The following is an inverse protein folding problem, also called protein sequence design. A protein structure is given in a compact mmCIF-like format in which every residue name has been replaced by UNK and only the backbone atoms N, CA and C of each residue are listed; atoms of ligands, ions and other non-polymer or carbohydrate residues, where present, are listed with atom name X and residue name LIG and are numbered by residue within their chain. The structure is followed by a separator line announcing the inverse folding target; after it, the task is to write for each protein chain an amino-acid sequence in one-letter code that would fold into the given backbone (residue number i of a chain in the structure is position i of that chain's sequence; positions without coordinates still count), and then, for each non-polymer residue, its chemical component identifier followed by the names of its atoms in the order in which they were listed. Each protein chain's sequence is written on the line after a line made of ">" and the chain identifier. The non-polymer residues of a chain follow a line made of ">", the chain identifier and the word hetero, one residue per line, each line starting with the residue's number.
data_IF_752803412918
#
_entry.id   IF_752803412918
#
_cell.length_a   1.000
_cell.length_b   1.000
_cell.length_c   1.000
_cell.angle_alpha   90.00
_cell.angle_beta   90.00
_cell.angle_gamma   90.00
#
_symmetry.space_group_name_H-M   'P 1'
#
loop_
_entity.id
_entity.type
_entity.pdbx_description
1 polymer ?
#
# COMPACT_ATOMS: atom_id res chain seq x y z
N UNK A 1 -4.67 -6.98 3.77
CA UNK A 1 -4.96 -5.67 3.35
C UNK A 1 -6.22 -5.05 3.00
N UNK A 2 -6.59 -4.08 3.46
CA UNK A 2 -8.06 -2.77 2.53
C UNK A 2 -7.56 -2.07 1.59
N UNK A 3 -8.40 -1.09 1.19
CA UNK A 3 -8.39 -0.05 0.16
C UNK A 3 -8.64 1.23 0.99
N UNK A 4 -8.24 2.37 0.64
CA UNK A 4 -9.03 3.49 1.17
C UNK A 4 -10.18 4.03 0.43
N UNK A 5 -11.01 3.62 0.47
CA UNK A 5 -12.16 4.21 -0.17
C UNK A 5 -13.58 4.18 0.59
N UNK A 6 -14.25 5.52 0.10
CA UNK A 6 -15.56 5.84 0.90
C UNK A 6 -16.81 4.63 0.23
N UNK A 7 -16.67 4.17 -1.02
CA UNK A 7 -17.57 3.25 -1.30
C UNK A 7 -16.66 2.29 -2.46
N UNK A 8 -17.59 0.50 -2.65
CA UNK A 8 -16.48 -0.53 -3.50
C UNK A 8 -16.50 0.86 -4.35
N UNK A 9 -14.98 -0.10 -4.71
CA UNK A 9 -14.31 0.43 -6.15
C UNK A 9 -14.84 -0.86 -7.19
N UNK A 10 -15.36 -1.90 -6.77
CA UNK A 10 -15.84 -3.59 -7.82
C UNK A 10 -17.07 -3.31 -7.27
N UNK A 11 -18.11 -3.63 -8.35
CA UNK A 11 -19.60 -4.21 -8.09
C UNK A 11 -20.09 -2.97 -8.08
N UNK A 12 -21.36 -3.29 -6.74
CA UNK A 12 -22.06 -1.92 -6.93
C UNK A 12 -21.38 -0.99 -5.94
N UNK A 13 -21.50 0.35 -5.94
CA UNK A 13 -20.91 1.36 -5.36
C UNK A 13 -21.92 1.92 -4.44
N UNK A 14 -23.24 1.70 -4.54
CA UNK A 14 -24.03 1.94 -3.19
C UNK A 14 -24.00 0.93 -2.18
N UNK A 15 -23.09 -0.22 -2.62
CA UNK A 15 -22.68 -1.07 -1.34
C UNK A 15 -22.52 -0.58 0.11
N UNK A 16 -21.72 -1.52 0.62
CA UNK A 16 -21.54 -0.72 2.42
C UNK A 16 -19.76 -1.19 2.14
N UNK A 17 -19.50 0.35 2.58
CA UNK A 17 -17.90 0.56 2.26
C UNK A 17 -17.39 0.88 3.84
N UNK A 18 -16.93 0.43 4.73
CA UNK A 18 -16.05 0.88 6.17
C UNK A 18 -15.19 1.65 5.60
N UNK A 19 -14.70 2.75 6.32
CA UNK A 19 -13.47 3.69 6.42
C UNK A 19 -12.20 2.73 6.50
N UNK A 20 -11.15 2.81 5.76
CA UNK A 20 -9.92 2.00 6.01
C UNK A 20 -9.01 1.60 7.18
N UNK A 21 -8.84 3.25 7.74
CA UNK A 21 -8.31 3.64 9.53
C UNK A 21 -8.54 2.95 10.67
N UNK A 22 -10.25 2.86 10.01
CA UNK A 22 -11.11 2.63 11.46
C UNK A 22 -11.34 1.25 11.54
N UNK A 23 -11.38 0.53 10.22
CA UNK A 23 -11.35 -0.89 9.81
C UNK A 23 -9.87 -1.42 10.84
N UNK A 24 -8.83 -0.72 10.46
CA UNK A 24 -7.85 -1.35 10.52
C UNK A 24 -7.39 -1.42 11.80
N UNK A 25 -7.71 -0.19 12.63
CA UNK A 25 -7.69 -0.42 13.85
C UNK A 25 -8.74 -1.35 14.84
N UNK A 26 -9.59 -1.42 14.41
CA UNK A 26 -10.44 -2.66 15.04
C UNK A 26 -9.79 -4.30 14.35
N UNK A 27 -8.99 -4.04 13.21
CA UNK A 27 -8.43 -5.74 13.41
C UNK A 27 -7.31 -5.75 13.86
N UNK A 28 -6.68 -4.47 14.15
CA UNK A 28 -5.34 -4.74 14.90
C UNK A 28 -5.80 -5.34 16.34
N UNK A 29 -6.78 -4.60 17.26
CA UNK A 29 -6.69 -5.39 18.12
C UNK A 29 -7.95 -6.66 18.17
N UNK A 30 -8.38 -7.03 17.14
CA UNK A 30 -9.42 -8.39 16.70
C UNK A 30 -8.22 -9.23 16.50
N UNK A 31 -7.16 -9.11 16.36
CA UNK A 31 -5.76 -9.98 15.92
C UNK A 31 -4.52 -10.34 16.48
N UNK A 32 -3.65 -10.96 16.51
CA UNK A 32 -2.19 -11.04 17.36
C UNK A 32 -1.28 -11.03 16.53
N UNK A 33 -1.45 -11.61 15.15
CA UNK A 33 -0.32 -12.05 14.68
C UNK A 33 -0.15 -11.56 13.05
N UNK A 34 -1.76 -11.50 12.43
CA UNK A 34 -1.43 -11.26 10.91
C UNK A 34 -1.10 -9.60 11.06
N UNK A 35 -0.12 -9.21 9.94
CA UNK A 35 0.32 -7.95 9.71
C UNK A 35 -0.91 -7.05 8.66
N UNK A 36 -1.19 -5.91 8.88
CA UNK A 36 -2.01 -5.38 8.42
C UNK A 36 -1.70 -3.74 7.39
N UNK A 37 -2.33 -3.78 6.90
CA UNK A 37 -2.10 -2.61 6.23
C UNK A 37 -3.62 -2.25 5.29
N UNK A 38 -3.13 -0.99 4.68
CA UNK A 38 -3.73 -0.23 3.39
C UNK A 38 -3.15 -0.36 2.39
N UNK A 39 -3.99 -1.21 1.10
CA UNK A 39 -2.95 -0.83 -0.38
C UNK A 39 -3.79 -0.38 -1.30
N UNK A 40 -3.68 0.93 -1.37
CA UNK A 40 -2.90 1.81 -0.55
C UNK A 40 -3.79 3.37 -0.30
N UNK A 41 -3.20 3.71 0.47
CA UNK A 41 -3.55 5.42 1.18
C UNK A 41 -3.20 5.88 -0.11
N UNK A 42 -4.41 6.72 -0.36
CA UNK A 42 -4.64 8.10 -0.90
C UNK A 42 -4.12 9.37 -0.44
N UNK A 43 -2.90 9.81 -0.85
CA UNK A 43 -2.12 11.05 0.33
C UNK A 43 -2.86 12.18 0.04
N UNK A 44 -4.10 11.86 -1.24
CA UNK A 44 -5.24 13.16 -1.47
C UNK A 44 -6.33 13.24 0.19
N UNK A 45 -6.36 12.42 0.52
CA UNK A 45 -7.74 12.36 1.47
C UNK A 45 -7.26 12.74 3.02
N UNK A 46 -5.86 13.06 3.00
CA UNK A 46 -5.50 13.41 4.39
C UNK A 46 -3.77 14.45 4.20
N UNK A 47 -4.24 14.95 4.98
CA UNK A 47 -2.82 15.95 5.51
C UNK A 47 -1.47 15.00 5.17
N UNK A 48 -0.42 15.04 5.15
CA UNK A 48 0.62 13.77 5.45
C UNK A 48 0.93 14.01 6.63
N UNK A 49 1.13 15.27 7.49
CA UNK A 49 1.43 14.82 9.02
C UNK A 49 0.70 14.38 10.05
N UNK A 50 -1.10 14.35 9.64
CA UNK A 50 -1.65 13.47 10.10
C UNK A 50 -1.56 12.07 9.99
N UNK A 51 -1.44 11.57 8.44
CA UNK A 51 -1.07 10.04 8.46
C UNK A 51 0.11 9.64 9.27
N UNK A 52 1.26 10.01 9.06
CA UNK A 52 2.28 10.17 9.99
C UNK A 52 1.89 9.75 11.03
N UNK A 53 1.19 10.46 11.97
CA UNK A 53 0.58 10.35 13.17
C UNK A 53 -0.21 9.29 13.22
N UNK A 54 -1.34 8.76 12.66
CA UNK A 54 -2.26 7.83 12.57
C UNK A 54 -1.22 6.63 12.16
N UNK A 55 -0.06 6.41 11.48
CA UNK A 55 0.68 5.32 11.25
C UNK A 55 1.60 4.97 12.54
N UNK A 56 2.08 6.02 13.25
CA UNK A 56 2.51 5.63 14.59
C UNK A 56 1.27 4.99 15.26
N UNK A 57 0.24 5.83 15.89
CA UNK A 57 -0.71 5.02 16.78
C UNK A 57 -1.26 3.48 16.06
N UNK A 58 -1.23 3.69 14.66
CA UNK A 58 -1.87 2.26 14.60
C UNK A 58 -0.62 1.31 14.63
N UNK A 59 0.40 1.60 14.30
CA UNK A 59 2.03 0.59 14.55
C UNK A 59 1.67 0.23 16.30
N UNK A 60 1.59 1.52 16.80
CA UNK A 60 1.39 1.33 18.56
C UNK A 60 0.05 0.18 18.59
N UNK A 61 -0.88 -0.07 18.21
CA UNK A 61 -2.04 -0.44 18.16
C UNK A 61 -2.03 -2.20 18.12
N UNK A 62 -1.18 -2.10 17.27
CA UNK A 62 -1.25 -3.20 16.15
C UNK A 62 0.29 -4.03 16.78
N UNK A 63 1.21 -3.30 18.02
CA UNK A 63 1.92 -4.62 18.65
C UNK A 63 3.48 -4.60 16.93
N UNK A 64 3.68 -3.57 15.94
CA UNK A 64 5.22 -3.75 15.49
C UNK A 64 3.76 -4.48 13.84
N UNK A 65 2.58 -5.05 13.79
CA UNK A 65 2.40 -5.30 12.82
C UNK A 65 1.63 -4.79 11.84
N UNK A 66 1.73 -3.30 11.95
CA UNK A 66 1.40 -1.80 10.73
C UNK A 66 2.35 -1.77 9.82
N UNK A 67 1.77 -2.06 8.14
CA UNK A 67 2.46 -1.53 7.52
C UNK A 67 2.07 -0.35 6.66
N UNK A 68 2.76 0.82 6.39
CA UNK A 68 2.00 1.88 5.49
C UNK A 68 1.83 1.95 4.15
N UNK A 69 0.69 1.61 3.16
CA UNK A 69 0.34 2.03 1.96
C UNK A 69 0.06 3.30 1.76
N UNK A 70 1.13 3.63 0.68
CA UNK A 70 0.98 5.03 0.11
C UNK A 70 0.84 4.86 -1.45
N UNK A 71 0.02 5.83 -2.13
CA UNK A 71 -0.41 6.37 -3.31
C UNK A 71 -0.54 7.80 -3.55
N UNK A 72 -0.59 8.05 -4.76
CA UNK A 72 -0.81 9.38 -5.50
C UNK A 72 -2.43 9.50 -5.51
N UNK A 73 -2.90 8.53 -5.46
CA UNK A 73 -4.80 8.90 -5.62
C UNK A 73 -4.82 8.55 -7.49
N UNK A 74 -6.44 8.23 -7.14
CA UNK A 74 -6.85 7.69 -8.79
C UNK A 74 -8.45 7.96 -9.05
N UNK A 75 -8.90 8.12 -7.77
CA UNK A 75 -10.66 7.91 -8.02
C UNK A 75 -10.91 9.22 -8.54
N UNK A 76 -11.45 9.29 -9.16
CA UNK A 76 -11.78 11.12 -9.66
C UNK A 76 -13.33 11.17 -9.37
N UNK A 77 -14.18 10.18 -9.69
CA UNK A 77 -15.71 10.29 -9.22
C UNK A 77 -15.72 10.14 -7.64
N UNK A 78 -14.61 9.55 -6.87
CA UNK A 78 -15.25 9.37 -5.59
C UNK A 78 -14.75 10.66 -4.83
N UNK A 79 -13.28 11.12 -5.37
CA UNK A 79 -12.95 12.41 -5.00
C UNK A 79 -13.76 13.62 -5.43
N UNK A 80 -14.58 13.94 -6.17
CA UNK A 80 -16.07 14.97 -7.27
C UNK A 80 -16.78 14.40 -5.91
N UNK A 81 -17.26 13.27 -5.80
CA UNK A 81 -18.51 13.10 -4.77
C UNK A 81 -18.06 13.67 -3.68
N UNK A 82 -17.33 13.47 -2.81
CA UNK A 82 -16.90 13.55 -1.48
C UNK A 82 -16.64 15.49 -1.59
N UNK A 83 -15.95 16.13 -2.24
CA UNK A 83 -15.56 17.44 -2.62
C UNK A 83 -13.99 17.26 -1.91
N UNK A 84 -13.47 16.46 -2.55
CA UNK A 84 -12.16 15.98 -2.12
C UNK A 84 -11.20 16.41 -3.57
N UNK A 85 -10.33 17.45 -3.23
CA UNK A 85 -9.31 17.95 -4.40
C UNK A 85 -7.80 16.95 -5.03
N UNK A 86 -8.62 16.23 -6.18
CA UNK A 86 -7.70 15.30 -6.76
C UNK A 86 -6.37 16.06 -7.55
N UNK A 87 -6.76 16.95 -8.37
CA UNK A 87 -6.28 17.33 -8.99
C UNK A 87 -5.96 16.94 -10.40
N UNK A 88 -4.95 17.08 -10.52
CA UNK A 88 -4.36 16.99 -11.75
C UNK A 88 -3.18 15.74 -11.78
N UNK A 89 -2.68 14.97 -12.90
CA UNK A 89 -1.59 14.09 -12.99
C UNK A 89 -0.53 14.49 -12.02
N UNK A 90 -0.33 15.70 -13.01
CA UNK A 90 1.18 16.36 -12.49
C UNK A 90 0.96 16.88 -11.00
N UNK A 91 -0.31 17.22 -10.73
CA UNK A 91 -0.53 18.07 -9.10
C UNK A 91 -0.23 16.80 -7.81
N UNK A 92 -0.90 15.98 -8.45
CA UNK A 92 -1.11 14.21 -7.77
C UNK A 92 0.60 13.95 -7.26
N UNK A 93 0.86 13.76 -8.70
CA UNK A 93 2.45 13.32 -8.38
C UNK A 93 3.56 14.29 -7.31
N UNK A 94 3.51 15.41 -7.73
CA UNK A 94 4.09 16.68 -6.96
C UNK A 94 3.37 16.55 -5.43
N UNK A 95 2.24 16.56 -5.28
CA UNK A 95 1.70 16.52 -3.92
C UNK A 95 2.53 15.30 -3.20
N UNK A 96 2.75 13.87 -4.18
CA UNK A 96 2.46 12.68 -3.30
C UNK A 96 4.34 12.68 -3.19
N UNK A 97 5.35 12.71 -3.75
CA UNK A 97 6.58 13.61 -3.53
C UNK A 97 6.71 14.53 -2.43
N UNK A 98 6.14 15.45 -2.15
CA UNK A 98 6.21 16.08 -1.05
C UNK A 98 5.65 15.44 0.46
N UNK A 99 4.38 14.57 -0.08
CA UNK A 99 3.86 13.63 1.44
C UNK A 99 4.47 12.56 1.74
N UNK A 100 5.14 12.05 0.85
CA UNK A 100 6.90 10.73 0.95
C UNK A 100 7.38 11.63 1.82
N UNK A 101 7.85 12.43 1.49
CA UNK A 101 9.14 13.66 2.43
C UNK A 101 8.66 13.56 3.37
N UNK A 102 7.35 14.50 3.87
CA UNK A 102 7.27 15.13 4.69
C UNK A 102 6.66 13.37 6.02
N UNK A 103 6.04 12.52 5.12
CA UNK A 103 5.41 11.42 6.25
C UNK A 103 6.75 10.73 6.91
N UNK A 104 7.83 10.42 5.40
CA UNK A 104 9.15 9.54 6.00
C UNK A 104 10.00 10.31 7.15
N UNK A 105 9.84 11.86 7.26
CA UNK A 105 10.64 12.76 8.19
C UNK A 105 10.21 12.43 9.35
N UNK A 106 8.53 12.50 9.69
CA UNK A 106 7.61 12.32 10.78
C UNK A 106 8.01 11.18 11.35
N UNK A 107 8.45 10.09 10.26
CA UNK A 107 8.20 9.10 11.06
C UNK A 107 9.85 8.37 11.75
N UNK A 108 11.33 9.43 11.30
CA UNK A 108 12.13 8.86 11.62
C UNK A 108 12.76 10.03 12.29
N UNK A 109 12.52 11.26 11.87
CA UNK A 109 13.42 12.27 13.09
C UNK A 109 12.76 12.92 14.01
N UNK A 110 13.24 13.43 14.98
CA UNK A 110 12.75 13.68 16.22
C UNK A 110 11.63 14.95 15.87
N UNK A 111 12.19 15.75 14.76
CA UNK A 111 11.21 17.72 14.94
C UNK A 111 11.91 16.84 12.92
N UNK A 112 10.08 17.59 12.42
CA UNK A 112 10.18 17.77 10.82
C UNK A 112 10.12 19.14 10.59
N UNK A 113 10.65 20.13 9.90
CA UNK A 113 10.41 21.09 9.11
C UNK A 113 10.31 21.03 7.60
N UNK A 114 9.71 21.58 7.11
CA UNK A 114 9.91 21.26 5.63
C UNK A 114 9.01 22.04 4.93
N UNK A 115 9.79 22.71 3.73
CA UNK A 115 8.91 24.03 2.99
C UNK A 115 8.91 23.41 1.90
N UNK A 116 7.93 23.35 1.40
CA UNK A 116 7.45 23.12 0.19
C UNK A 116 5.64 23.92 -0.99
N UNK A 117 5.44 23.37 -2.07
CA UNK A 117 4.37 24.48 -2.38
C UNK A 117 2.99 23.89 -2.23
N UNK A 118 2.72 22.38 -1.84
CA UNK A 118 1.70 22.12 -0.88
C UNK A 118 1.85 21.52 0.25
N UNK A 119 3.14 21.54 1.12
CA UNK A 119 2.53 21.53 2.59
C UNK A 119 4.00 22.34 2.88
N UNK A 120 3.63 23.09 4.73
CA UNK A 120 4.84 23.60 5.31
C UNK A 120 4.50 23.06 7.00
N UNK A 121 5.97 22.70 7.23
CA UNK A 121 5.58 22.02 8.14
C UNK A 121 7.29 23.31 9.28
N UNK A 122 6.75 23.11 10.39
CA UNK A 122 7.77 23.77 11.19
C UNK A 122 7.78 22.94 12.45
N UNK A 123 9.42 22.43 12.54
CA UNK A 123 9.15 22.10 14.19
C UNK A 123 8.38 21.00 14.19
N UNK A 124 7.61 20.19 13.37
CA UNK A 124 6.68 19.31 14.10
C UNK A 124 7.09 18.29 14.63
N UNK A 125 5.99 18.12 15.51
CA UNK A 125 6.50 16.37 16.01
C UNK A 125 5.44 15.56 16.08
N UNK A 126 6.05 13.89 16.04
CA UNK A 126 5.03 12.90 15.92
C UNK A 126 5.63 12.02 17.08
N UNK A 127 5.03 12.08 18.06
CA UNK A 127 5.32 11.20 18.94
C UNK A 127 3.93 10.76 19.75
N UNK A 128 4.17 9.62 20.27
CA UNK A 128 5.25 8.48 20.40
C UNK A 128 5.29 7.90 18.72
N UNK A 129 6.39 7.59 18.86
CA UNK A 129 7.29 6.41 17.47
C UNK A 129 6.22 5.23 17.69
N UNK A 130 5.92 4.46 16.75
CA UNK A 130 5.86 3.09 16.97
C UNK A 130 6.78 2.21 17.29
N UNK A 131 6.18 1.09 18.06
CA UNK A 131 7.77 0.05 18.33
C UNK A 131 8.62 -0.45 16.99
N UNK A 132 7.97 -0.05 15.72
CA UNK A 132 8.85 -0.83 14.63
C UNK A 132 10.03 0.42 14.52
N UNK A 133 11.20 0.45 14.42
CA UNK A 133 12.26 0.80 14.46
C UNK A 133 12.26 1.10 13.24
N UNK A 134 11.89 0.89 11.90
CA UNK A 134 11.75 1.38 10.94
C UNK A 134 9.90 1.01 10.19
N UNK A 135 9.10 1.92 10.14
CA UNK A 135 7.78 1.57 10.12
C UNK A 135 7.98 1.24 8.32
N UNK A 136 7.36 -0.27 7.75
CA UNK A 136 7.60 -0.42 6.62
C UNK A 136 6.66 0.69 5.67
N UNK A 137 7.32 1.09 4.69
CA UNK A 137 6.24 2.04 3.40
C UNK A 137 6.13 1.19 2.20
N UNK A 138 4.48 1.09 2.43
CA UNK A 138 4.40 -0.01 1.00
C UNK A 138 4.12 1.50 -0.08
N UNK A 139 4.81 1.36 -1.46
CA UNK A 139 4.42 2.14 -2.24
C UNK A 139 3.14 1.36 -3.88
N UNK A 140 2.29 1.82 -4.07
CA UNK A 140 1.79 1.03 -4.95
C UNK A 140 2.18 2.01 -6.31
N UNK A 141 1.94 0.93 -7.38
CA UNK A 141 2.13 1.40 -8.83
C UNK A 141 2.88 0.99 -9.74
N UNK A 142 3.34 1.70 -10.91
CA UNK A 142 3.96 0.98 -11.58
C UNK A 142 4.50 2.31 -12.86
N UNK A 143 4.37 3.79 -12.36
CA UNK A 143 4.92 4.74 -13.45
C UNK A 143 6.54 4.88 -13.42
N UNK A 144 6.87 4.96 -14.40
CA UNK A 144 8.34 4.74 -14.36
C UNK A 144 8.81 6.05 -13.84
N UNK A 145 8.78 7.23 -14.30
CA UNK A 145 9.02 8.48 -14.26
C UNK A 145 8.77 9.10 -12.69
N UNK A 146 7.91 9.00 -11.67
CA UNK A 146 7.44 9.32 -10.57
C UNK A 146 7.01 8.39 -9.41
N UNK A 147 7.08 7.39 -9.48
CA UNK A 147 6.59 6.02 -9.10
C UNK A 147 7.85 5.44 -8.17
N UNK A 148 8.29 5.04 -8.98
CA UNK A 148 9.40 3.90 -9.51
C UNK A 148 10.76 4.73 -8.75
N UNK A 149 11.11 6.08 -8.61
CA UNK A 149 12.11 6.66 -8.52
C UNK A 149 11.66 6.79 -6.32
N UNK A 150 10.39 6.95 -6.31
CA UNK A 150 10.07 7.23 -4.94
C UNK A 150 10.02 5.73 -4.31
N UNK A 151 9.55 4.49 -5.10
CA UNK A 151 9.73 3.45 -4.34
C UNK A 151 11.32 3.24 -3.81
N UNK A 152 12.32 3.42 -5.29
CA UNK A 152 13.64 3.32 -4.75
C UNK A 152 14.07 3.91 -3.55
N UNK A 153 13.56 5.36 -3.27
CA UNK A 153 14.09 5.78 -2.28
C UNK A 153 13.12 5.86 -0.70
N UNK A 154 12.36 5.82 -0.99
CA UNK A 154 11.40 5.11 0.39
C UNK A 154 10.63 4.28 0.72
N UNK A 155 10.84 3.23 -0.17
CA UNK A 155 9.70 2.07 -0.01
C UNK A 155 10.57 1.10 0.52
N UNK A 156 10.25 0.46 1.22
CA UNK A 156 10.35 -1.24 1.80
C UNK A 156 9.54 -2.37 1.15
N UNK A 157 8.78 -1.71 0.60
CA UNK A 157 7.81 -2.60 -0.28
C UNK A 157 7.01 -1.77 -1.41
N UNK A 158 7.21 -2.37 -2.81
CA UNK A 158 6.68 -1.88 -3.90
C UNK A 158 5.68 -3.13 -3.96
N UNK A 159 4.09 -2.58 -4.47
CA UNK A 159 3.18 -3.73 -5.16
C UNK A 159 2.63 -2.76 -6.54
N UNK A 160 2.74 -4.18 -7.06
CA UNK A 160 1.51 -4.03 -8.35
C UNK A 160 0.69 -4.25 -8.44
N UNK A 161 0.19 -3.40 -8.95
CA UNK A 161 -1.39 -3.80 -8.94
C UNK A 161 -2.08 -4.64 -9.77
N UNK A 162 -1.38 -5.28 -10.78
CA UNK A 162 -1.73 -6.76 -11.71
C UNK A 162 -0.35 -7.07 -11.96
N UNK A 163 -0.26 -8.54 -11.74
CA UNK A 163 0.81 -9.15 -12.46
C UNK A 163 1.01 -9.00 -14.50
N UNK A 164 1.66 -8.91 -14.93
CA UNK A 164 2.01 -9.30 -16.41
C UNK A 164 3.27 -9.76 -16.68
N UNK A 165 4.15 -10.82 -17.10
CA UNK A 165 5.53 -11.13 -17.06
C UNK A 165 6.48 -9.74 -17.80
N UNK A 166 5.54 -9.55 -18.68
CA UNK A 166 6.49 -8.27 -19.62
C UNK A 166 6.76 -6.94 -19.10
N UNK A 167 5.20 -6.57 -18.66
CA UNK A 167 5.91 -5.32 -17.79
C UNK A 167 6.01 -5.34 -16.38
N UNK A 168 6.22 -6.79 -15.60
CA UNK A 168 6.75 -6.54 -14.41
C UNK A 168 8.36 -7.09 -14.72
N UNK A 169 9.13 -7.77 -15.55
CA UNK A 169 10.14 -7.36 -15.84
C UNK A 169 10.99 -5.91 -16.07
N UNK A 170 10.16 -5.75 -17.20
CA UNK A 170 10.70 -3.35 -17.64
C UNK A 170 10.33 -2.71 -15.92
N UNK A 171 9.30 -2.89 -15.43
CA UNK A 171 9.25 -2.03 -14.43
C UNK A 171 10.48 -2.10 -13.31
N UNK A 172 10.53 -3.57 -13.13
CA UNK A 172 11.95 -4.65 -12.24
C UNK A 172 12.84 -3.55 -12.87
N UNK A 173 13.38 -3.42 -13.78
CA UNK A 173 14.79 -3.22 -14.45
C UNK A 173 14.77 -1.75 -14.40
N UNK A 174 14.25 -0.72 -14.23
CA UNK A 174 13.22 0.49 -14.07
C UNK A 174 13.97 0.48 -12.84
N UNK A 175 13.56 0.16 -11.86
CA UNK A 175 14.03 0.16 -10.02
C UNK A 175 14.83 -0.05 -9.86
N UNK A 176 15.59 -1.07 -10.59
CA UNK A 176 17.21 -1.72 -10.20
C UNK A 176 17.75 -0.18 -10.67
N UNK A 177 17.84 0.33 -11.61
CA UNK A 177 18.49 1.80 -12.18
C UNK A 177 18.10 2.71 -11.09
N UNK A 178 16.97 3.09 -10.77
CA UNK A 178 17.05 4.12 -9.70
C UNK A 178 17.35 3.88 -8.48
N UNK A 179 17.20 2.12 -7.92
CA UNK A 179 18.13 1.74 -6.57
C UNK A 179 19.17 2.44 -6.87
N UNK A 180 20.17 1.71 -7.80
CA UNK A 180 21.55 2.11 -8.55
C UNK A 180 22.13 3.24 -8.07
N UNK A 181 21.23 4.69 -8.73
CA UNK A 181 21.75 5.78 -8.71
C UNK A 181 21.90 6.41 -7.76
N UNK A 182 21.12 5.69 -6.31
CA UNK A 182 20.84 5.87 -5.15
C UNK A 182 21.97 5.24 -4.02
N UNK A 183 22.41 3.80 -5.04
CA UNK A 183 23.41 2.96 -3.53
C UNK A 183 22.85 2.06 -3.16
N UNK A 184 21.44 1.73 -3.49
CA UNK A 184 20.60 0.85 -2.67
C UNK A 184 20.77 -0.57 -3.50
N UNK A 185 20.48 -1.84 -2.50
CA UNK A 185 20.00 -2.75 -2.95
C UNK A 185 18.96 -3.22 -2.95
N UNK A 186 18.20 -2.86 -4.29
CA UNK A 186 16.38 -3.55 -4.87
C UNK A 186 16.23 -4.59 -4.10
N UNK A 187 16.95 -5.63 -3.46
CA UNK A 187 16.76 -6.78 -3.00
C UNK A 187 16.12 -6.62 -1.25
N UNK A 188 16.31 -5.40 -1.01
CA UNK A 188 15.79 -4.64 0.40
C UNK A 188 14.50 -4.12 0.18
N UNK A 189 13.93 -4.05 -1.01
CA UNK A 189 12.75 -3.94 -1.42
C UNK A 189 11.39 -5.09 -1.55
N UNK A 190 10.99 -5.66 -0.74
CA UNK A 190 9.90 -6.42 -1.12
C UNK A 190 8.82 -6.46 -2.18
N UNK A 191 8.76 -7.01 -3.00
CA UNK A 191 7.77 -7.14 -3.90
C UNK A 191 6.47 -7.90 -4.24
N UNK A 192 5.40 -7.37 -4.31
CA UNK A 192 3.94 -8.09 -3.97
C UNK A 192 3.17 -7.91 -5.48
N UNK A 193 2.34 -8.57 -5.91
CA UNK A 193 1.12 -8.07 -7.08
C UNK A 193 -0.17 -9.32 -6.41
N UNK A 194 -0.97 -9.33 -7.03
CA UNK A 194 -2.53 -9.66 -6.84
C UNK A 194 -2.69 -10.53 -7.30
N UNK A 195 -3.69 -11.85 -6.95
CA UNK A 195 -3.81 -12.77 -7.56
C UNK A 195 -6.04 -12.32 -6.90
N UNK A 196 -6.35 -11.92 -8.19
CA UNK A 196 -8.06 -11.65 -8.48
C UNK A 196 -8.67 -13.03 -8.39
N UNK A 197 -9.41 -13.29 -7.09
CA UNK A 197 -10.11 -14.62 -7.20
C UNK A 197 -11.29 -14.41 -7.01
N UNK A 198 -12.32 -14.80 -8.05
CA UNK A 198 -13.97 -15.00 -8.40
C UNK A 198 -14.35 -16.12 -7.62
N UNK A 199 -16.09 -15.98 -7.59
CA UNK A 199 -16.16 -17.40 -6.74
C UNK A 199 -16.08 -18.55 -8.30
N UNK A 200 -16.02 -18.45 -9.37
CA UNK A 200 -15.60 -19.65 -10.61
C UNK A 200 -14.19 -19.88 -9.88
N UNK A 201 -13.23 -19.37 -9.77
CA UNK A 201 -11.86 -19.17 -9.91
C UNK A 201 -11.69 -20.70 -8.84
N UNK A 202 -10.93 -21.49 -9.71
CA UNK A 202 -10.59 -23.45 -9.21
C UNK A 202 -9.22 -22.38 -8.65
N UNK A 203 -9.11 -23.81 -7.58
CA UNK A 203 -7.35 -23.59 -6.84
C UNK A 203 -6.78 -24.02 -7.61
N UNK A 204 -6.68 -24.80 -8.51
CA UNK A 204 -5.40 -24.96 -9.56
C UNK A 204 -4.88 -23.45 -10.28
N UNK A 205 -5.82 -23.26 -10.72
CA UNK A 205 -5.87 -21.34 -11.11
C UNK A 205 -5.07 -20.47 -10.57
N UNK A 206 -5.44 -20.79 -9.01
CA UNK A 206 -4.82 -19.88 -8.02
C UNK A 206 -3.05 -20.66 -7.43
N UNK A 207 -3.08 -21.93 -7.26
CA UNK A 207 -1.57 -22.47 -7.44
C UNK A 207 -0.82 -22.02 -8.42
N UNK A 208 -1.46 -22.48 -9.41
CA UNK A 208 -0.42 -21.78 -10.94
C UNK A 208 -0.21 -20.43 -11.09
N UNK A 209 -1.37 -19.34 -10.45
CA UNK A 209 -0.57 -17.85 -10.36
C UNK A 209 0.65 -17.80 -9.11
N UNK A 210 0.34 -18.65 -7.97
CA UNK A 210 0.97 -18.16 -7.26
C UNK A 210 2.47 -18.78 -7.87
N UNK A 211 2.95 -19.76 -8.34
CA UNK A 211 3.74 -20.26 -8.55
C UNK A 211 4.44 -19.48 -9.92
N UNK A 212 3.92 -19.01 -10.83
CA UNK A 212 3.84 -18.30 -12.08
C UNK A 212 4.71 -16.91 -11.51
N UNK A 213 4.16 -16.55 -9.91
CA UNK A 213 4.61 -15.10 -9.56
C UNK A 213 6.09 -15.21 -8.82
N UNK A 214 5.72 -16.36 -7.80
CA UNK A 214 6.86 -16.95 -7.04
C UNK A 214 8.26 -17.29 -8.30
N UNK A 215 8.35 -17.55 -9.43
CA UNK A 215 9.44 -17.74 -10.51
C UNK A 215 9.67 -16.51 -10.93
N UNK A 216 9.08 -15.75 -11.35
CA UNK A 216 9.38 -14.22 -11.55
C UNK A 216 10.12 -13.41 -10.46
N UNK A 217 9.93 -14.04 -8.82
CA UNK A 217 10.64 -13.41 -7.94
C UNK A 217 9.47 -11.96 -7.14
N UNK A 218 8.39 -12.83 -7.37
CA UNK A 218 7.62 -11.77 -6.27
C UNK A 218 7.67 -12.65 -4.92
N UNK A 219 7.70 -11.41 -3.72
CA UNK A 219 8.08 -12.03 -2.33
C UNK A 219 6.49 -12.53 -1.85
N UNK A 220 5.42 -11.58 -2.32
CA UNK A 220 4.35 -11.90 -1.62
C UNK A 220 3.36 -11.75 -3.05
N UNK A 221 2.50 -12.86 -2.69
CA UNK A 221 0.90 -13.06 -3.79
C UNK A 221 0.11 -12.39 -2.61
N UNK A 222 -0.70 -10.98 -3.04
CA UNK A 222 -1.99 -11.08 -2.19
C UNK A 222 -3.12 -11.35 -2.88
N UNK A 223 -3.81 -12.69 -2.24
CA UNK A 223 -5.14 -12.50 -2.66
C UNK A 223 -6.29 -11.70 -2.75
N UNK A 224 -6.88 -11.71 -3.36
CA UNK A 224 -8.37 -10.14 -3.74
C UNK A 224 -9.28 -11.09 -4.05
N UNK A 225 -10.04 -11.14 -3.19
CA UNK A 225 -11.74 -12.01 -2.90
C UNK A 225 -12.57 -10.74 -3.71
N UNK A 226 -12.79 -11.16 -4.90
CA UNK A 226 -14.14 -9.93 -5.87
C UNK A 226 -15.06 -10.32 -5.21
N UNK A 227 -16.09 -9.48 -5.27
CA UNK A 227 -17.69 -9.50 -4.79
C UNK A 227 -18.65 -10.10 -5.48
N UNK A 228 -19.58 -11.45 -5.18
CA UNK A 228 -19.60 -11.60 -3.76
C UNK A 228 -18.86 -12.39 -2.91
N UNK A 229 -18.34 -11.56 -1.88
CA UNK A 229 -17.61 -12.73 -1.30
C UNK A 229 -17.87 -13.42 0.07
N UNK A 230 -17.93 -14.90 -0.27
CA UNK A 230 -18.37 -15.96 0.79
C UNK A 230 -17.55 -16.36 1.85
N UNK A 231 -18.17 -16.94 3.21
CA UNK A 231 -17.03 -17.52 3.67
C UNK A 231 -16.60 -18.74 3.73
N UNK A 232 -17.28 -19.64 3.06
CA UNK A 232 -16.86 -20.53 2.63
C UNK A 232 -15.62 -20.61 1.26
N UNK A 233 -15.51 -19.87 0.00
CA UNK A 233 -14.64 -19.45 -0.56
C UNK A 233 -13.48 -18.65 0.06
N UNK A 234 -13.12 -18.09 0.89
CA UNK A 234 -12.27 -17.19 2.03
C UNK A 234 -11.63 -18.52 2.79
N UNK A 235 -12.17 -19.35 3.35
CA UNK A 235 -11.99 -20.64 3.99
C UNK A 235 -11.18 -21.35 3.12
N UNK A 236 -11.65 -22.11 1.93
CA UNK A 236 -11.13 -22.70 1.20
C UNK A 236 -9.91 -22.82 0.85
N UNK A 237 -10.01 -21.26 0.14
CA UNK A 237 -8.70 -20.85 -0.61
C UNK A 237 -7.60 -20.39 1.08
N UNK A 238 -7.79 -20.03 1.82
CA UNK A 238 -6.80 -20.13 3.58
C UNK A 238 -6.42 -21.68 3.64
N UNK A 239 -7.03 -22.63 3.49
CA UNK A 239 -6.66 -23.76 3.78
C UNK A 239 -5.54 -24.24 2.60
N UNK A 240 -5.93 -24.15 1.04
CA UNK A 240 -5.17 -24.38 0.32
C UNK A 240 -3.58 -23.74 0.19
N UNK A 241 -3.69 -22.18 0.43
CA UNK A 241 -2.60 -21.46 0.72
C UNK A 241 -1.65 -22.43 2.19
N UNK A 242 -2.65 -22.90 3.49
CA UNK A 242 -1.75 -22.90 4.19
C UNK A 242 -1.36 -24.64 4.04
N UNK A 243 -2.00 -25.26 3.01
CA UNK A 243 -1.13 -27.10 2.64
C UNK A 243 -0.35 -26.64 1.48
N UNK A 244 0.00 -25.35 0.93
CA UNK A 244 1.00 -25.55 -0.19
C UNK A 244 2.43 -24.73 0.63
N UNK A 245 2.34 -24.24 1.37
CA UNK A 245 3.55 -23.21 2.27
C UNK A 245 4.20 -24.76 3.09
N UNK A 246 3.62 -25.92 3.07
CA UNK A 246 4.45 -27.11 3.84
C UNK A 246 5.30 -28.06 2.55
#
# INVERSE_FOLDING_TARGET
>A
WNFDHFYPIYGDSSGPCLESWVTLSAIAQATSRIRIGCMVNGVHYRHPAVVANMASGLDIISDGRFELGLGAGWNQEESGAYGIHLGSLTERFDRFDEALAVIFSLLHEERTSFEGEYFLLKEALNNPKGPQERLPICIGGTGEKRTLPNVAKYASHWNLPSYDKSLFTNKLNSLKLYCGEIGRDVKEIKISTHIFVEEATDEETIIKQLRTQEEAGINQSIIYFQPPVTREKVRSVTELLSNSAR
#
